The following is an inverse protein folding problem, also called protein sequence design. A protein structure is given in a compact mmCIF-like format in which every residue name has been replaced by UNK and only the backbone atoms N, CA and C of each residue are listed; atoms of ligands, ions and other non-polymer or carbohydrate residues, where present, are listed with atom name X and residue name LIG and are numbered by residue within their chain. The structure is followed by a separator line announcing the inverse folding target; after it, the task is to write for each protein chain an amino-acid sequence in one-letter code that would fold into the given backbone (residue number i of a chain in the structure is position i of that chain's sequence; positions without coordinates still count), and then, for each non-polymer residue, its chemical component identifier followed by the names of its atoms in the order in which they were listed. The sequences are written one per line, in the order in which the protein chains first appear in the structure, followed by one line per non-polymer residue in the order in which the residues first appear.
data_IF_861709672432
#
_entry.id   IF_861709672432
#
_cell.length_a   1.000
_cell.length_b   1.000
_cell.length_c   1.000
_cell.angle_alpha   90.00
_cell.angle_beta   90.00
_cell.angle_gamma   90.00
#
_symmetry.space_group_name_H-M   'P 1'
#
loop_
_entity.id
_entity.type
_entity.pdbx_description
1 polymer ?
#
# COMPACT_ATOMS: atom_id res chain seq x y z
N UNK A 1 -38.71 -12.85 23.10
CA UNK A 1 -37.35 -13.19 23.35
C UNK A 1 -36.68 -12.07 22.34
N UNK A 2 -36.19 -10.98 23.37
CA UNK A 2 -35.42 -10.12 22.33
C UNK A 2 -34.02 -10.66 22.67
N UNK A 3 -33.26 -10.94 21.19
CA UNK A 3 -32.29 -11.39 21.17
C UNK A 3 -31.24 -10.04 21.82
N UNK A 4 -30.65 -11.07 23.25
CA UNK A 4 -30.01 -9.80 23.36
C UNK A 4 -28.49 -9.60 22.42
N UNK A 5 -28.43 -8.25 22.11
CA UNK A 5 -27.42 -7.62 20.99
C UNK A 5 -26.11 -7.45 21.72
N UNK A 6 -24.94 -8.53 21.45
CA UNK A 6 -23.62 -8.36 22.02
C UNK A 6 -22.77 -7.03 21.50
N UNK A 7 -22.94 -5.92 22.53
CA UNK A 7 -22.10 -5.12 22.08
C UNK A 7 -20.97 -5.15 21.36
N UNK A 8 -20.02 -6.43 21.58
CA UNK A 8 -19.01 -6.32 20.81
C UNK A 8 -18.92 -6.77 19.58
N UNK A 9 -19.82 -7.81 19.16
CA UNK A 9 -20.44 -8.09 17.61
C UNK A 9 -20.57 -6.45 17.03
N UNK A 10 -21.55 -5.71 17.56
CA UNK A 10 -21.46 -4.08 16.97
C UNK A 10 -20.87 -3.20 16.71
N UNK A 11 -19.95 -3.53 17.85
CA UNK A 11 -18.48 -2.22 17.69
C UNK A 11 -17.67 -3.65 16.52
N UNK A 12 -17.26 -4.81 16.57
CA UNK A 12 -16.67 -5.14 15.40
C UNK A 12 -17.11 -4.80 13.96
N UNK A 13 -18.72 -5.19 13.53
CA UNK A 13 -19.38 -4.84 12.56
C UNK A 13 -19.06 -3.24 12.10
N UNK A 14 -18.98 -2.43 13.20
CA UNK A 14 -18.81 -1.12 13.03
C UNK A 14 -17.58 -0.25 12.67
N UNK A 15 -16.30 -0.78 13.10
CA UNK A 15 -14.93 -0.81 13.02
C UNK A 15 -14.59 -1.53 11.54
N UNK A 16 -15.51 -2.97 11.10
CA UNK A 16 -15.25 -3.42 9.75
C UNK A 16 -15.46 -2.40 9.08
N UNK A 17 -16.94 -1.81 9.00
CA UNK A 17 -17.14 -1.19 8.28
C UNK A 17 -16.60 0.17 8.07
N UNK A 18 -16.09 1.06 8.97
CA UNK A 18 -14.79 1.82 9.05
C UNK A 18 -13.81 1.96 8.06
N UNK A 19 -13.21 0.55 8.52
CA UNK A 19 -12.07 0.67 7.60
C UNK A 19 -12.33 -0.06 6.16
N UNK A 20 -13.23 -0.59 5.49
CA UNK A 20 -13.83 -1.12 4.60
C UNK A 20 -13.85 -0.02 4.00
N UNK A 21 -14.75 1.08 4.10
CA UNK A 21 -14.90 2.65 3.79
C UNK A 21 -13.42 3.24 3.49
N UNK A 22 -12.65 3.18 4.57
CA UNK A 22 -11.51 4.07 4.07
C UNK A 22 -10.58 2.89 3.48
N UNK A 23 -10.97 2.02 2.89
CA UNK A 23 -10.15 0.85 2.07
C UNK A 23 -10.73 1.66 0.68
N UNK A 24 -11.89 1.88 0.58
CA UNK A 24 -12.69 2.61 -1.16
C UNK A 24 -11.80 3.88 -0.97
N UNK A 25 -11.70 4.38 -0.05
CA UNK A 25 -10.67 5.83 -0.31
C UNK A 25 -9.77 5.57 -0.85
N UNK A 26 -8.64 4.56 -0.44
CA UNK A 26 -7.13 4.56 -0.65
C UNK A 26 -7.22 3.97 -1.95
N UNK A 27 -8.47 3.16 -2.20
CA UNK A 27 -8.83 2.73 -3.79
C UNK A 27 -8.63 3.72 -4.81
N UNK A 28 -9.41 4.73 -4.24
CA UNK A 28 -9.75 6.08 -5.14
C UNK A 28 -8.42 6.85 -5.70
N UNK A 29 -7.19 6.32 -4.38
CA UNK A 29 -6.42 7.13 -4.70
C UNK A 29 -5.28 6.76 -6.23
N UNK A 30 -5.42 5.30 -6.32
CA UNK A 30 -5.25 4.83 -7.79
C UNK A 30 -5.48 5.70 -8.84
N UNK A 31 -6.60 6.13 -8.79
CA UNK A 31 -7.31 7.29 -9.66
C UNK A 31 -6.71 8.21 -9.66
N UNK A 32 -6.70 8.69 -8.52
CA UNK A 32 -5.98 9.87 -8.08
C UNK A 32 -4.21 10.35 -8.35
N UNK A 33 -3.51 9.02 -8.67
CA UNK A 33 -1.74 8.79 -9.12
C UNK A 33 -2.16 8.69 -10.55
N UNK A 34 -3.37 7.96 -11.22
CA UNK A 34 -3.27 7.79 -12.55
C UNK A 34 -3.43 9.14 -13.06
N UNK A 35 -4.23 9.76 -12.91
CA UNK A 35 -4.30 11.03 -13.48
C UNK A 35 -3.11 12.56 -13.04
N UNK A 36 -2.47 12.10 -11.57
CA UNK A 36 -1.46 13.37 -11.59
C UNK A 36 -0.37 12.88 -12.21
N UNK A 37 -0.25 11.93 -12.36
CA UNK A 37 0.65 11.47 -13.15
C UNK A 37 0.73 11.13 -14.99
N UNK A 38 0.14 11.14 -15.72
CA UNK A 38 -0.96 11.27 -16.93
C UNK A 38 -0.53 12.57 -16.95
N UNK A 39 -1.51 13.70 -16.49
CA UNK A 39 -1.24 15.12 -16.30
C UNK A 39 0.00 15.80 -16.32
N UNK A 40 0.91 15.08 -15.64
CA UNK A 40 2.26 16.23 -15.53
C UNK A 40 3.18 15.31 -16.63
N UNK A 41 3.12 13.96 -17.40
CA UNK A 41 3.65 13.28 -18.12
C UNK A 41 3.08 14.03 -19.60
N UNK A 42 4.39 14.13 -20.23
CA UNK A 42 4.65 14.84 -21.84
C UNK A 42 2.82 13.76 -22.48
N UNK A 43 2.56 14.73 -23.28
CA UNK A 43 1.14 14.76 -24.19
C UNK A 43 1.50 12.72 -25.04
N UNK A 44 2.36 12.92 -25.46
CA UNK A 44 3.09 11.81 -26.06
C UNK A 44 3.32 10.24 -25.75
N UNK A 45 3.27 10.06 -24.05
CA UNK A 45 3.47 9.03 -23.09
C UNK A 45 2.25 9.07 -22.10
N UNK A 46 1.34 9.75 -22.13
CA UNK A 46 0.29 9.74 -20.99
C UNK A 46 -0.27 8.62 -20.93
N UNK A 47 -0.56 7.96 -22.22
CA UNK A 47 -1.64 6.81 -22.63
C UNK A 47 -0.57 5.30 -21.86
N UNK A 48 1.21 5.58 -22.22
CA UNK A 48 1.66 4.74 -21.62
C UNK A 48 1.97 4.46 -19.92
N UNK A 49 1.57 6.04 -19.44
CA UNK A 49 1.31 6.40 -17.91
C UNK A 49 0.74 5.56 -17.12
N UNK A 50 -0.42 6.03 -17.70
CA UNK A 50 -2.22 5.38 -17.36
C UNK A 50 -1.91 3.75 -17.54
N UNK A 51 -1.93 3.25 -17.83
CA UNK A 51 -1.79 2.12 -18.44
C UNK A 51 -0.63 1.00 -17.63
N UNK A 52 0.38 1.58 -17.12
CA UNK A 52 0.89 1.65 -16.18
C UNK A 52 0.46 1.45 -14.80
N UNK A 53 0.12 2.42 -14.34
CA UNK A 53 -1.07 2.57 -13.21
C UNK A 53 -2.07 1.80 -13.05
N UNK A 54 -2.45 1.17 -14.08
CA UNK A 54 -3.97 0.29 -13.90
C UNK A 54 -2.91 -0.84 -13.91
N UNK A 55 -1.99 -1.21 -14.20
CA UNK A 55 -1.38 -2.70 -14.26
C UNK A 55 -0.90 -2.94 -13.14
N UNK A 56 0.47 -1.82 -12.13
CA UNK A 56 0.42 -2.11 -11.27
C UNK A 56 -0.33 -2.12 -10.16
N UNK A 57 -1.50 -2.09 -10.13
CA UNK A 57 -2.27 -2.21 -8.95
C UNK A 57 -2.45 -3.12 -9.32
N UNK A 58 -3.43 -4.12 -10.38
CA UNK A 58 -3.30 -5.52 -10.07
C UNK A 58 -2.47 -6.30 -9.85
N UNK A 59 -1.06 -6.28 -10.34
CA UNK A 59 0.08 -6.26 -9.96
C UNK A 59 0.35 -6.62 -8.68
N UNK A 60 0.33 -5.54 -7.98
CA UNK A 60 0.09 -5.10 -6.48
C UNK A 60 -0.74 -5.78 -5.66
N UNK A 61 -2.16 -5.69 -6.21
CA UNK A 61 -2.55 -6.40 -5.28
C UNK A 61 -2.68 -8.63 -5.42
N UNK A 62 -2.43 -8.89 -6.49
CA UNK A 62 -1.96 -9.69 -6.58
C UNK A 62 -1.02 -10.58 -5.91
N UNK A 63 0.35 -9.48 -6.23
CA UNK A 63 1.47 -10.59 -5.54
C UNK A 63 1.64 -9.78 -3.70
N UNK A 64 0.88 -9.07 -3.71
CA UNK A 64 0.49 -9.11 -2.50
C UNK A 64 -0.86 -10.48 -1.56
N UNK A 65 -1.49 -10.44 -1.95
CA UNK A 65 -2.61 -11.69 -1.79
C UNK A 65 -1.35 -13.04 -2.09
N UNK A 66 -1.05 -13.21 -2.82
CA UNK A 66 0.33 -14.45 -2.63
C UNK A 66 1.40 -14.39 -2.39
N UNK A 67 2.06 -13.74 -1.98
CA UNK A 67 3.16 -13.61 -0.87
C UNK A 67 3.20 -12.25 -0.20
N UNK A 68 2.84 -11.16 -0.13
CA UNK A 68 2.93 -10.12 0.43
C UNK A 68 2.57 -9.94 1.95
N UNK A 69 1.21 -9.67 1.57
CA UNK A 69 0.30 -10.33 2.95
C UNK A 69 0.98 -11.47 3.69
N UNK A 70 1.45 -12.12 3.53
CA UNK A 70 1.97 -13.54 4.17
C UNK A 70 3.78 -13.14 4.73
N UNK A 71 4.50 -12.69 3.96
CA UNK A 71 5.64 -11.72 4.95
C UNK A 71 5.40 -10.57 5.65
N UNK A 72 4.37 -9.77 5.35
CA UNK A 72 4.08 -8.87 6.17
C UNK A 72 3.69 -8.74 7.63
N UNK A 73 2.32 -10.11 7.69
CA UNK A 73 1.65 -10.10 9.01
C UNK A 73 1.61 -11.44 9.27
N UNK A 74 2.54 -12.20 8.62
CA UNK A 74 2.27 -13.76 8.62
C UNK A 74 3.11 -14.04 10.31
N UNK A 75 3.22 -15.12 11.15
CA UNK A 75 3.61 -15.26 12.72
C UNK A 75 5.40 -14.74 12.11
N UNK A 76 6.08 -14.22 13.07
CA UNK A 76 7.09 -13.47 12.87
C UNK A 76 8.48 -14.75 13.00
N UNK A 77 9.11 -14.67 11.87
CA UNK A 77 10.86 -15.61 12.70
C UNK A 77 11.48 -14.20 12.55
N UNK A 78 11.81 -14.61 14.30
CA UNK A 78 12.55 -13.32 15.01
C UNK A 78 12.68 -11.97 14.80
N UNK A 79 11.28 -11.58 14.31
CA UNK A 79 11.57 -9.99 14.05
C UNK A 79 11.56 -9.78 12.47
N UNK A 80 11.57 -10.89 11.65
CA UNK A 80 12.21 -10.02 10.46
C UNK A 80 11.17 -10.69 9.21
N UNK A 81 10.09 -11.36 9.30
CA UNK A 81 9.72 -11.83 8.09
C UNK A 81 8.54 -12.94 8.62
N UNK A 82 7.49 -12.57 7.83
CA UNK A 82 6.26 -13.80 8.03
C UNK A 82 6.68 -14.70 7.79
N UNK A 83 6.11 -16.25 8.43
CA UNK A 83 6.26 -17.89 8.06
C UNK A 83 5.06 -18.09 7.16
N UNK A 84 3.60 -17.38 7.12
CA UNK A 84 2.55 -18.39 7.25
C UNK A 84 1.44 -17.35 6.34
N UNK A 85 0.18 -17.60 6.23
CA UNK A 85 -0.70 -16.43 5.60
C UNK A 85 -0.12 -15.79 4.22
N UNK A 86 0.04 -17.22 3.39
CA UNK A 86 0.24 -16.97 2.40
C UNK A 86 -0.99 -17.46 1.50
N UNK A 87 -0.85 -17.05 0.34
CA UNK A 87 -2.27 -17.40 -0.21
C UNK A 87 -3.73 -16.97 0.44
N UNK A 88 -4.02 -15.56 1.23
CA UNK A 88 -4.82 -15.51 2.79
C UNK A 88 -5.91 -15.74 1.84
N UNK A 89 -6.54 -16.74 2.87
CA UNK A 89 -8.26 -17.54 2.75
C UNK A 89 -8.87 -17.14 4.20
N UNK A 90 -10.04 -16.89 4.38
CA UNK A 90 -10.21 -16.47 5.53
C UNK A 90 -11.70 -16.43 5.73
N UNK A 91 -12.91 -16.69 6.38
CA UNK A 91 -14.20 -16.87 6.41
C UNK A 91 -14.33 -15.58 7.70
N UNK A 92 -13.24 -14.74 8.00
CA UNK A 92 -13.43 -14.31 9.37
C UNK A 92 -13.38 -12.54 7.81
N UNK A 93 -14.55 -11.77 8.12
CA UNK A 93 -15.14 -10.29 7.68
C UNK A 93 -13.55 -9.43 7.93
N UNK A 94 -12.93 -9.43 9.05
CA UNK A 94 -12.04 -8.00 9.71
C UNK A 94 -11.02 -8.50 8.81
N UNK A 95 -10.46 -9.81 8.52
CA UNK A 95 -9.31 -10.26 8.47
C UNK A 95 -9.07 -10.13 6.57
N UNK A 96 -10.51 -10.09 5.88
CA UNK A 96 -10.57 -9.95 4.75
C UNK A 96 -10.47 -8.31 4.08
N UNK A 97 -11.29 -7.49 5.41
CA UNK A 97 -11.30 -6.04 5.26
C UNK A 97 -10.15 -5.41 5.28
N UNK A 98 -9.16 -5.78 6.58
CA UNK A 98 -7.94 -5.24 6.99
C UNK A 98 -6.83 -5.97 5.74
N UNK A 99 -6.67 -7.05 5.03
CA UNK A 99 -6.08 -7.72 3.66
C UNK A 99 -6.82 -6.64 2.70
N UNK A 100 -7.96 -6.02 2.06
CA UNK A 100 -8.27 -5.22 1.30
C UNK A 100 -8.08 -3.95 1.58
N UNK A 101 -7.56 -3.17 2.65
CA UNK A 101 -7.03 -2.08 3.22
C UNK A 101 -5.40 -1.99 3.25
N UNK A 102 -4.69 -3.20 3.24
CA UNK A 102 -3.14 -3.23 3.35
C UNK A 102 -2.74 -3.27 1.82
N UNK A 103 -3.97 -4.20 1.22
CA UNK A 103 -3.76 -4.55 -0.59
C UNK A 103 -3.92 -2.76 -1.13
N UNK A 104 -4.37 -1.85 -0.79
CA UNK A 104 -4.04 -0.49 -1.17
C UNK A 104 -3.39 0.57 -0.32
N UNK A 105 -2.09 -0.10 0.41
CA UNK A 105 -1.58 0.56 0.69
C UNK A 105 -0.27 -0.21 0.08
N UNK A 106 -0.10 -1.27 -0.18
CA UNK A 106 0.97 -1.85 -1.20
C UNK A 106 0.88 -1.03 -2.54
N UNK A 107 -0.06 -1.04 -3.09
CA UNK A 107 -0.70 -0.42 -4.14
C UNK A 107 -0.07 0.75 -4.27
N UNK A 108 -0.23 1.57 -3.43
CA UNK A 108 0.12 2.91 -3.26
C UNK A 108 1.85 3.39 -3.29
N UNK A 109 2.18 2.02 -2.36
CA UNK A 109 3.92 1.85 -2.29
C UNK A 109 4.28 2.14 -3.88
N UNK A 110 3.61 0.79 -5.00
CA UNK A 110 4.36 0.56 -6.25
C UNK A 110 3.81 2.06 -6.99
N UNK A 111 3.09 2.60 -7.02
CA UNK A 111 2.19 3.61 -7.72
C UNK A 111 3.50 4.90 -7.83
N UNK A 112 4.10 5.78 -7.10
CA UNK A 112 5.00 5.88 -6.37
C UNK A 112 6.07 6.04 -7.22
N UNK A 113 6.63 4.30 -7.05
CA UNK A 113 7.49 3.76 -8.20
C UNK A 113 7.10 3.84 -9.74
N UNK A 114 5.99 4.07 -10.21
CA UNK A 114 5.54 4.37 -11.62
C UNK A 114 5.79 5.80 -12.16
N UNK A 115 5.48 7.57 -11.28
CA UNK A 115 5.20 8.43 -11.20
C UNK A 115 7.07 8.73 -11.60
N UNK A 116 7.54 8.23 -10.68
CA UNK A 116 9.24 8.42 -10.70
C UNK A 116 10.19 7.94 -12.01
N UNK A 117 9.64 6.86 -12.74
CA UNK A 117 10.43 6.60 -13.53
C UNK A 117 9.48 6.80 -14.48
N UNK A 118 8.29 7.16 -14.79
CA UNK A 118 7.89 7.63 -16.30
C UNK A 118 8.64 8.28 -17.23
N UNK A 119 7.86 7.79 -18.64
CA UNK A 119 8.51 8.08 -19.76
C UNK A 119 9.71 7.49 -20.41
N UNK A 120 10.59 6.81 -19.35
CA UNK A 120 11.76 6.66 -19.73
C UNK A 120 12.38 4.77 -19.37
N UNK A 121 11.16 4.01 -18.36
CA UNK A 121 11.29 2.83 -17.85
C UNK A 121 10.68 1.86 -19.10
N UNK A 122 10.53 1.00 -19.36
CA UNK A 122 9.78 -0.03 -20.38
C UNK A 122 8.32 -0.62 -19.81
N UNK A 123 7.52 -1.15 -20.08
CA UNK A 123 6.87 -1.75 -19.17
C UNK A 123 6.71 -2.95 -18.47
N UNK A 124 7.57 -4.01 -19.16
CA UNK A 124 7.91 -5.16 -18.68
C UNK A 124 8.85 -4.68 -17.25
N UNK A 125 9.80 -4.02 -17.78
CA UNK A 125 11.16 -3.75 -16.72
C UNK A 125 10.08 -3.16 -15.70
N UNK A 126 8.95 -2.45 -15.63
CA UNK A 126 8.10 -1.44 -14.74
C UNK A 126 7.57 -2.79 -13.93
N UNK A 127 6.75 -3.59 -14.45
CA UNK A 127 6.06 -4.97 -13.45
C UNK A 127 6.93 -5.74 -12.96
N UNK A 128 8.03 -5.65 -13.36
CA UNK A 128 9.27 -6.29 -12.81
C UNK A 128 9.63 -5.70 -11.48
N UNK A 129 9.68 -4.57 -11.04
CA UNK A 129 9.66 -3.78 -10.47
C UNK A 129 8.86 -3.87 -9.18
N UNK A 130 7.53 -3.66 -9.75
CA UNK A 130 6.53 -3.75 -8.96
C UNK A 130 6.15 -4.87 -8.41
N UNK A 131 6.49 -6.10 -9.48
CA UNK A 131 6.65 -7.44 -8.21
C UNK A 131 7.92 -7.80 -7.07
N UNK A 132 8.94 -7.13 -7.53
CA UNK A 132 9.95 -7.09 -6.47
C UNK A 132 9.44 -6.13 -4.77
N UNK A 133 8.84 -4.68 -5.48
CA UNK A 133 8.39 -3.92 -4.70
C UNK A 133 7.46 -4.85 -3.54
N UNK A 134 6.02 -4.99 -4.25
CA UNK A 134 5.18 -5.38 -3.36
C UNK A 134 5.22 -7.07 -3.04
N UNK A 135 6.45 -7.73 -3.72
CA UNK A 135 6.16 -8.80 -3.08
C UNK A 135 7.18 -9.03 -1.87
N UNK A 136 8.48 -8.24 -1.96
CA UNK A 136 9.38 -8.97 -0.97
C UNK A 136 10.07 -7.64 -0.03
N UNK A 137 10.12 -5.78 -1.01
CA UNK A 137 11.16 -5.10 -0.57
C UNK A 137 10.03 -4.72 0.70
N UNK A 138 8.60 -4.19 0.15
CA UNK A 138 7.43 -3.62 0.97
C UNK A 138 6.98 -4.38 2.03
N UNK A 139 6.77 -5.62 2.02
CA UNK A 139 6.02 -6.27 2.73
C UNK A 139 7.24 -6.79 4.54
N UNK A 140 8.66 -6.91 3.55
CA UNK A 140 10.05 -6.95 4.67
C UNK A 140 9.59 -5.83 5.55
N UNK A 141 9.93 -4.46 5.03
CA UNK A 141 9.96 -3.51 5.71
C UNK A 141 8.94 -2.75 6.47
N UNK A 142 7.50 -3.54 5.64
CA UNK A 142 5.89 -3.20 6.86
C UNK A 142 6.45 -4.57 7.64
N UNK A 143 6.70 -5.86 7.71
CA UNK A 143 6.80 -6.87 8.88
C UNK A 143 7.59 -6.01 9.81
N UNK A 144 9.02 -5.25 10.09
CA UNK A 144 9.59 -4.65 10.69
C UNK A 144 9.04 -3.67 11.55
N UNK A 145 7.85 -3.15 11.04
CA UNK A 145 6.96 -1.66 11.79
C UNK A 145 6.01 -2.06 12.28
N UNK A 146 5.29 -2.82 11.26
CA UNK A 146 3.86 -3.25 11.21
C UNK A 146 3.00 -4.57 11.66
N UNK A 147 3.97 -5.59 11.74
CA UNK A 147 3.89 -6.91 11.93
C UNK A 147 2.61 -7.58 12.67
N UNK A 148 3.03 -6.35 14.32
CA UNK A 148 1.89 -6.38 15.53
C UNK A 148 0.88 -5.89 15.46
N UNK A 149 0.84 -5.16 14.28
CA UNK A 149 -0.59 -3.78 14.07
C UNK A 149 -1.97 -4.84 13.70
N UNK A 150 -2.70 -4.28 14.04
CA UNK A 150 -4.22 -4.62 14.16
C UNK A 150 -5.29 -6.38 14.16
N UNK A 151 -4.63 -7.00 13.28
CA UNK A 151 -4.87 -8.42 13.52
C UNK A 151 -4.28 -9.27 15.39
N UNK A 152 -2.79 -8.44 15.65
CA UNK A 152 -2.93 -9.16 16.97
C UNK A 152 -3.62 -8.14 18.45
N UNK A 153 -4.45 -7.33 17.87
CA UNK A 153 -5.46 -7.02 19.04
C UNK A 153 -6.81 -7.73 18.66
N UNK A 154 -7.27 -8.50 17.62
CA UNK A 154 -8.53 -8.65 17.23
C UNK A 154 -8.30 -9.97 18.14
N UNK A 155 -9.90 -10.44 18.81
CA UNK A 155 -10.18 -11.46 19.53
C UNK A 155 -10.17 -12.73 18.25
N UNK A 156 -9.26 -13.53 18.40
CA UNK A 156 -9.32 -14.95 17.59
C UNK A 156 -7.82 -14.71 16.73
N UNK A 157 -7.37 -13.46 16.25
CA UNK A 157 -5.87 -13.52 15.89
C UNK A 157 -5.04 -14.53 16.92
N UNK A 158 -5.25 -13.93 18.02
CA UNK A 158 -3.96 -14.70 18.90
C UNK A 158 -4.51 -16.46 18.81
N UNK A 159 -5.76 -16.69 18.57
CA UNK A 159 -6.14 -18.04 18.99
C UNK A 159 -5.79 -19.01 17.49
N UNK A 160 -5.80 -18.17 16.28
CA UNK A 160 -5.38 -18.99 15.25
C UNK A 160 -4.15 -18.94 14.71
N UNK A 161 -3.13 -17.61 15.47
CA UNK A 161 -1.45 -18.01 15.48
C UNK A 161 -1.35 -19.14 16.63
N UNK A 162 -1.78 -19.12 17.64
CA UNK A 162 -1.81 -20.31 18.97
C UNK A 162 -1.81 -21.87 18.62
N UNK A 163 -2.86 -22.39 17.80
CA UNK A 163 -2.55 -23.29 17.53
C UNK A 163 -1.57 -23.59 16.17
N UNK A 164 -1.18 -22.66 15.56
CA UNK A 164 -0.01 -22.94 14.55
C UNK A 164 1.16 -23.44 14.71
N UNK A 165 1.77 -22.81 16.16
CA UNK A 165 3.41 -22.61 16.32
C UNK A 165 3.69 -22.34 17.71
N UNK A 166 2.91 -22.43 18.51
CA UNK A 166 3.19 -22.89 20.26
C UNK A 166 3.68 -21.57 20.92
N UNK A 167 5.05 -20.43 20.04
CA UNK A 167 6.04 -19.70 20.23
C UNK A 167 5.66 -18.10 19.80
N UNK A 168 4.61 -17.10 20.12
CA UNK A 168 3.95 -16.27 19.30
C UNK A 168 5.29 -14.88 19.39
N UNK A 169 5.79 -14.89 18.52
CA UNK A 169 6.05 -12.97 18.59
C UNK A 169 5.60 -12.85 17.18
N UNK A 170 4.81 -11.82 17.52
CA UNK A 170 4.13 -10.55 16.60
C UNK A 170 4.22 -9.80 15.99
N UNK A 171 5.58 -9.22 16.69
CA UNK A 171 6.49 -8.06 16.54
C UNK A 171 6.96 -8.33 15.38
N UNK A 172 7.80 -7.33 14.59
CA UNK A 172 8.75 -6.95 14.07
C UNK A 172 10.18 -6.25 15.06
N UNK A 173 11.38 -6.13 14.77
CA UNK A 173 12.15 -5.80 15.52
C UNK A 173 12.56 -4.13 15.86
N UNK A 174 11.59 -3.41 14.44
CA UNK A 174 11.68 -2.00 14.74
C UNK A 174 10.43 -1.35 15.72
N UNK A 175 9.34 -2.43 15.59
CA UNK A 175 7.74 -2.15 16.43
C UNK A 175 8.67 -2.60 18.27
N UNK A 176 9.55 -3.61 18.12
CA UNK A 176 10.18 -4.05 19.76
C UNK A 176 10.96 -3.02 19.89
N UNK A 177 11.69 -2.19 19.42
CA UNK A 177 12.70 -0.62 19.55
C UNK A 177 11.19 0.14 19.90
N UNK A 178 10.39 0.26 19.54
CA UNK A 178 9.54 1.62 20.09
C UNK A 178 9.41 2.56 18.64
N UNK A 179 9.40 1.89 17.21
CA UNK A 179 9.34 2.70 15.62
C UNK A 179 8.12 2.95 16.22
N UNK A 180 7.25 4.37 15.55
CA UNK A 180 6.02 4.69 15.27
C UNK A 180 5.71 4.90 14.13
N UNK A 181 5.24 4.58 13.60
CA UNK A 181 4.50 5.06 11.90
C UNK A 181 3.54 4.71 11.79
N UNK A 182 2.63 5.86 12.16
CA UNK A 182 1.19 6.04 12.14
C UNK A 182 0.48 5.13 10.85
N UNK A 183 0.58 6.04 9.52
CA UNK A 183 -0.48 5.70 8.54
C UNK A 183 0.67 5.33 7.19
N UNK A 184 2.21 5.31 7.45
CA UNK A 184 3.25 4.86 6.31
C UNK A 184 3.87 5.63 5.86
N UNK A 185 4.02 7.18 6.41
CA UNK A 185 5.66 7.84 6.03
C UNK A 185 6.55 7.44 5.87
N UNK A 186 6.42 6.27 6.47
CA UNK A 186 8.16 5.56 6.18
C UNK A 186 7.41 4.20 5.42
N UNK A 187 6.73 3.70 5.95
CA UNK A 187 6.68 2.24 4.86
C UNK A 187 6.30 2.20 3.67
N UNK A 188 5.36 2.77 3.58
CA UNK A 188 4.63 3.60 2.37
C UNK A 188 5.32 4.40 1.53
N UNK A 189 5.62 5.78 1.75
CA UNK A 189 5.95 7.05 1.40
C UNK A 189 7.16 7.17 1.15
N UNK A 190 8.48 6.41 2.09
CA UNK A 190 9.74 6.39 2.22
C UNK A 190 10.64 5.04 1.45
N UNK A 191 9.81 4.19 1.62
CA UNK A 191 9.86 2.78 0.91
C UNK A 191 9.81 3.06 -0.47
N UNK A 192 8.42 3.23 -1.03
CA UNK A 192 8.46 3.69 -2.49
C UNK A 192 9.51 4.82 -3.09
N UNK A 193 9.68 5.92 -2.42
CA UNK A 193 10.72 6.76 -2.42
C UNK A 193 11.66 6.20 -2.51
N UNK A 194 12.66 5.12 -2.03
CA UNK A 194 13.89 4.69 -1.85
C UNK A 194 13.72 3.77 -2.81
N UNK A 195 12.93 2.77 -3.79
CA UNK A 195 13.00 2.36 -4.43
C UNK A 195 12.89 3.04 -5.96
N UNK A 196 12.07 4.30 -5.38
CA UNK A 196 11.40 4.98 -7.14
C UNK A 196 13.51 5.92 -7.17
N UNK A 197 13.99 6.52 -6.35
CA UNK A 197 15.22 7.22 -6.18
C UNK A 197 16.22 5.81 -6.76
N UNK A 198 16.44 4.45 -6.51
CA UNK A 198 17.05 3.67 -6.77
C UNK A 198 16.85 3.51 -8.25
N UNK A 199 15.73 3.44 -8.48
CA UNK A 199 15.18 3.09 -10.25
C UNK A 199 16.01 4.08 -11.38
N UNK A 200 15.53 5.41 -10.37
CA UNK A 200 15.82 6.68 -11.38
C UNK A 200 17.33 6.64 -11.48
N UNK A 201 18.55 6.42 -11.14
CA UNK A 201 19.64 6.61 -10.12
C UNK A 201 19.80 5.43 -11.62
N UNK A 202 19.68 4.41 -11.55
CA UNK A 202 20.39 3.28 -12.70
C UNK A 202 19.38 3.86 -14.09
N UNK A 203 18.37 4.31 -14.00
CA UNK A 203 17.98 4.65 -15.91
C UNK A 203 18.22 5.94 -16.14
N UNK A 204 18.83 6.76 -15.39
CA UNK A 204 19.12 7.96 -15.72
C UNK A 204 17.92 9.15 -16.13
N UNK A 205 18.48 10.40 -16.41
CA UNK A 205 17.26 11.37 -16.86
C UNK A 205 16.92 10.92 -18.18
N UNK A 206 15.66 11.62 -18.40
CA UNK A 206 15.11 11.17 -19.43
C UNK A 206 15.08 11.99 -20.53
N UNK A 207 15.39 11.49 -21.63
CA UNK A 207 16.48 12.12 -23.11
C UNK A 207 15.82 13.84 -23.22
N UNK A 208 17.03 14.41 -23.70
CA UNK A 208 16.93 15.81 -23.83
C UNK A 208 16.52 16.94 -22.12
N UNK A 209 16.48 15.75 -20.90
CA UNK A 209 15.51 16.66 -19.70
C UNK A 209 16.45 17.63 -19.65
N UNK A 210 18.56 17.66 -19.52
CA UNK A 210 18.99 18.88 -19.50
C UNK A 210 19.71 19.27 -20.58
N UNK A 211 19.06 19.01 -21.87
CA UNK A 211 19.59 19.81 -23.16
C UNK A 211 19.23 21.25 -23.09
N UNK A 212 19.98 22.21 -23.55
CA UNK A 212 19.52 23.73 -23.64
C UNK A 212 18.30 23.71 -24.78
N UNK A 213 18.60 22.87 -25.87
CA UNK A 213 17.45 22.45 -26.88
C UNK A 213 15.94 22.41 -26.45
N UNK A 214 16.17 21.73 -25.27
CA UNK A 214 14.48 21.54 -24.93
C UNK A 214 14.12 22.38 -23.09
N UNK A 215 15.09 23.13 -22.56
CA UNK A 215 14.52 24.29 -21.62
C UNK A 215 13.33 24.64 -21.74
N UNK A 216 12.87 24.18 -20.55
CA UNK A 216 11.20 24.32 -20.38
C UNK A 216 10.16 23.50 -21.29
N UNK A 217 10.54 22.75 -21.95
CA UNK A 217 10.02 22.12 -22.78
C UNK A 217 9.15 20.41 -22.52
N UNK A 218 9.59 20.19 -20.88
CA UNK A 218 9.06 18.73 -20.17
C UNK A 218 8.06 19.87 -19.50
N UNK A 219 6.60 20.03 -20.35
CA UNK A 219 5.40 20.11 -19.40
C UNK A 219 4.51 19.12 -19.72
N UNK A 220 3.63 19.38 -18.72
CA UNK A 220 2.58 18.31 -18.83
C UNK A 220 1.40 18.16 -19.34
N UNK A 221 1.01 17.03 -20.27
CA UNK A 221 0.10 16.81 -20.83
C UNK A 221 -1.49 17.87 -20.80
N UNK A 222 -1.36 17.61 -19.18
CA UNK A 222 -3.01 18.29 -18.71
C UNK A 222 -3.03 18.84 -17.42
N UNK A 223 -2.37 19.62 -16.70
CA UNK A 223 -2.47 20.59 -15.40
C UNK A 223 -3.77 20.20 -14.81
N UNK A 224 -5.13 20.46 -15.67
CA UNK A 224 -6.00 20.51 -14.73
C UNK A 224 -6.70 18.77 -14.18
N UNK A 225 -5.49 18.20 -15.44
CA UNK A 225 -6.03 16.62 -14.88
C UNK A 225 -4.68 16.14 -13.72
N UNK A 226 -3.97 17.16 -13.83
CA UNK A 226 -2.89 16.74 -12.22
C UNK A 226 -3.50 17.22 -11.44
N UNK A 227 -4.12 18.45 -11.80
CA UNK A 227 -4.99 19.06 -10.20
C UNK A 227 -5.63 18.33 -9.77
N UNK A 228 -6.76 17.77 -10.48
CA UNK A 228 -7.67 16.77 -10.23
C UNK A 228 -7.35 15.52 -9.61
N UNK A 229 -6.31 15.02 -10.20
CA UNK A 229 -5.76 13.76 -9.62
C UNK A 229 -5.08 14.23 -8.23
N UNK A 230 -4.32 15.30 -7.66
CA UNK A 230 -4.31 15.78 -6.46
C UNK A 230 -4.94 16.01 -5.58
N UNK A 231 -6.70 16.78 -5.82
CA UNK A 231 -7.46 16.34 -4.99
C UNK A 231 -8.67 14.95 -4.97
N UNK A 232 -8.15 14.16 -5.96
CA UNK A 232 -8.50 12.86 -5.71
C UNK A 232 -7.64 12.30 -4.51
N UNK A 233 -6.17 12.48 -4.43
CA UNK A 233 -5.18 12.10 -3.42
C UNK A 233 -5.73 12.60 -2.30
N UNK A 234 -5.80 13.91 -2.29
CA UNK A 234 -6.00 14.33 -0.82
C UNK A 234 -7.46 13.39 -0.65
N UNK A 235 -8.36 13.66 -0.92
CA UNK A 235 -9.72 13.08 -0.60
C UNK A 235 -9.39 11.74 0.26
N UNK A 236 -8.60 10.86 -0.81
CA UNK A 236 -8.82 9.33 -0.74
C UNK A 236 -7.45 9.19 0.81
N UNK A 237 -6.80 10.24 0.97
CA UNK A 237 -6.01 10.60 2.33
C UNK A 237 -6.65 10.60 3.64
N UNK A 238 -7.82 10.56 3.32
CA UNK A 238 -8.80 10.77 5.06
C UNK A 238 -9.00 9.36 4.96
N UNK A 239 -8.99 8.47 4.27
CA UNK A 239 -9.42 6.75 4.48
C UNK A 239 -7.81 6.57 4.92
N UNK A 240 -6.83 6.59 4.13
CA UNK A 240 -5.51 6.72 4.58
C UNK A 240 -4.75 6.45 5.57
N UNK A 241 -5.03 7.63 6.32
CA UNK A 241 -5.03 8.19 7.47
C UNK A 241 -6.12 7.23 8.64
N UNK A 242 -7.52 7.60 8.46
CA UNK A 242 -8.89 7.40 9.64
C UNK A 242 -8.26 5.86 9.58
N UNK A 243 -8.24 5.19 8.82
CA UNK A 243 -8.11 3.86 8.61
C UNK A 243 -7.22 2.79 9.23
N UNK A 244 -6.18 3.96 9.47
CA UNK A 244 -5.13 3.38 9.71
C UNK A 244 -4.87 2.65 11.47
N UNK A 245 -5.48 3.33 12.06
CA UNK A 245 -6.05 2.98 13.81
C UNK A 245 -6.84 1.39 13.05
N UNK A 246 -7.48 1.28 12.07
CA UNK A 246 -8.32 0.14 12.23
C UNK A 246 -9.60 -0.11 12.91
N UNK A 247 -9.94 1.03 13.81
CA UNK A 247 -11.14 0.73 14.69
C UNK A 247 -11.68 2.49 14.29
N UNK A 248 -13.14 2.39 14.61
CA UNK A 248 -13.66 3.46 14.63
C UNK A 248 -13.24 4.13 16.48
N UNK A 249 -12.43 4.99 16.60
CA UNK A 249 -12.31 5.10 17.94
C UNK A 249 -11.86 6.60 17.90
N UNK A 250 -11.69 7.53 19.09
CA UNK A 250 -11.32 8.69 19.63
C UNK A 250 -9.93 8.75 19.23
N UNK A 251 -9.30 8.09 18.44
CA UNK A 251 -7.98 8.36 17.98
C UNK A 251 -8.06 8.58 16.18
N UNK A 252 -9.32 8.62 15.92
CA UNK A 252 -9.68 9.03 14.16
C UNK A 252 -10.32 9.82 14.13
#
# INVERSE_FOLDING_TARGET
MMENVDLNSVKSFVDTLWVINCAILVFIMQAGFMCMESGLSRYKNSINVALKNAADFGVSVVIFWLFGFGIMFGTSYKGLFGTDLFFLKTDIAEWMTYFVFQAMFVATAATIISGAVAERMKFVGYLLITILATGIIYPLVGHWAWSSSYLANMQGAEAQLLIATETLRHTGWLSDMGFVDFAGSTIVHSVGGWIALSAVLILGPRIGRYSEANKGKFTGSSFPLAVLGTLILWFGWFGFNGGSNGAMDDAV
#
